data_IF_552362653630
#
_entry.id   IF_552362653630
#
_cell.length_a   1.000
_cell.length_b   1.000
_cell.length_c   1.000
_cell.angle_alpha   90.00
_cell.angle_beta   90.00
_cell.angle_gamma   90.00
#
_symmetry.space_group_name_H-M   'P 1'
#
loop_
_entity.id
_entity.type
_entity.pdbx_description
1 polymer ?
#
# COMPACT_ATOMS: atom_id res chain seq x y z
N UNK A 1 -20.83 -1.45 2.37
CA UNK A 1 -19.99 -1.35 1.25
C UNK A 1 -18.95 -0.98 0.89
N UNK A 2 -17.67 -1.03 0.75
CA UNK A 2 -16.59 0.09 0.34
C UNK A 2 -16.57 0.45 -1.27
N UNK A 3 -16.15 1.71 -1.60
CA UNK A 3 -16.48 2.36 -2.82
C UNK A 3 -14.69 1.85 -3.27
N UNK A 4 -14.50 1.90 -4.37
CA UNK A 4 -12.89 1.52 -5.07
C UNK A 4 -12.96 2.74 -6.07
N UNK A 5 -12.01 3.64 -5.83
CA UNK A 5 -11.56 4.25 -7.28
C UNK A 5 -9.95 3.98 -7.76
N UNK A 6 -9.59 3.87 -8.77
CA UNK A 6 -8.25 4.33 -9.48
C UNK A 6 -8.22 5.45 -10.01
N UNK A 7 -7.08 5.96 -10.15
CA UNK A 7 -6.31 7.06 -10.20
C UNK A 7 -4.70 6.47 -11.16
N UNK A 8 -4.94 6.73 -12.55
CA UNK A 8 -4.10 6.52 -13.71
C UNK A 8 -3.55 8.02 -14.20
N UNK A 9 -2.45 7.61 -15.01
CA UNK A 9 -1.73 8.97 -15.26
C UNK A 9 -0.36 8.29 -15.43
N UNK A 10 0.54 9.53 -16.20
CA UNK A 10 2.02 9.10 -16.59
C UNK A 10 2.43 9.70 -14.97
N UNK A 11 3.68 9.11 -15.18
CA UNK A 11 4.70 9.41 -14.17
C UNK A 11 5.19 11.23 -14.10
N UNK A 12 4.88 11.59 -13.42
CA UNK A 12 5.09 12.92 -13.18
C UNK A 12 4.01 13.62 -13.41
N UNK A 13 2.50 13.33 -13.52
CA UNK A 13 1.26 13.84 -14.69
C UNK A 13 0.56 14.23 -12.82
N UNK A 14 1.35 14.66 -11.62
CA UNK A 14 0.82 15.05 -10.29
C UNK A 14 -0.39 13.74 -9.87
N UNK A 15 -0.36 12.48 -10.45
CA UNK A 15 -1.23 11.71 -9.79
C UNK A 15 -0.97 11.37 -7.94
N UNK A 16 0.23 11.67 -7.38
CA UNK A 16 0.54 11.10 -5.98
C UNK A 16 -0.52 13.02 -5.28
N UNK A 17 -0.41 13.66 -6.00
CA UNK A 17 -0.84 14.94 -5.37
C UNK A 17 -2.66 15.22 -5.33
N UNK A 18 -2.75 14.79 -6.38
CA UNK A 18 -4.39 14.40 -6.67
C UNK A 18 -5.08 13.05 -5.45
N UNK A 19 -4.52 12.56 -5.63
CA UNK A 19 -5.02 11.10 -4.35
C UNK A 19 -4.32 11.96 -2.82
N UNK A 20 -3.85 12.88 -2.56
CA UNK A 20 -3.98 13.03 -1.67
C UNK A 20 -4.15 14.47 -0.39
N UNK A 21 -5.46 15.09 -2.21
CA UNK A 21 -5.94 15.87 -1.53
C UNK A 21 -7.25 15.09 -1.93
N UNK A 22 -7.48 14.08 -2.56
CA UNK A 22 -8.67 12.94 -2.67
C UNK A 22 -8.88 12.70 -0.84
N UNK A 23 -7.83 12.08 -0.49
CA UNK A 23 -7.24 11.27 0.73
C UNK A 23 -8.24 12.33 2.01
N UNK A 24 -7.31 13.62 1.84
CA UNK A 24 -8.18 14.87 3.05
C UNK A 24 -9.47 15.19 2.77
N UNK A 25 -9.88 15.54 1.40
CA UNK A 25 -11.17 15.85 1.30
C UNK A 25 -12.32 14.81 1.97
N UNK A 26 -11.89 13.36 2.14
CA UNK A 26 -12.84 12.48 2.91
C UNK A 26 -12.60 12.50 4.09
N UNK A 27 -11.55 12.19 4.61
CA UNK A 27 -11.02 12.64 5.91
C UNK A 27 -11.12 13.20 6.56
N UNK A 28 -11.91 14.41 5.79
CA UNK A 28 -12.59 15.67 6.50
C UNK A 28 -14.13 15.48 6.72
N UNK A 29 -14.15 13.74 6.37
CA UNK A 29 -15.88 13.89 6.07
C UNK A 29 -16.21 12.71 7.41
N UNK A 30 -15.02 12.51 7.43
CA UNK A 30 -14.48 11.45 8.96
C UNK A 30 -15.20 10.07 8.09
N UNK A 31 -14.73 9.53 6.47
CA UNK A 31 -14.32 8.37 6.21
C UNK A 31 -13.39 8.30 6.49
N UNK A 32 -13.53 6.63 6.70
CA UNK A 32 -11.93 5.84 6.73
C UNK A 32 -11.26 5.72 5.48
N UNK A 33 -10.32 5.90 4.67
CA UNK A 33 -9.82 6.18 3.69
C UNK A 33 -8.52 5.05 3.75
N UNK A 34 -8.36 4.02 2.90
CA UNK A 34 -7.08 3.53 2.58
C UNK A 34 -6.68 3.57 0.93
N UNK A 35 -5.19 3.98 0.78
CA UNK A 35 -4.61 3.53 -0.53
C UNK A 35 -4.18 2.60 -0.46
N UNK A 36 -3.70 2.52 -1.75
CA UNK A 36 -2.50 1.26 -2.36
C UNK A 36 -2.07 2.04 -3.59
N UNK A 37 -0.44 1.92 -3.53
CA UNK A 37 0.43 2.43 -4.57
C UNK A 37 1.02 0.91 -5.62
N UNK A 38 0.23 1.01 -6.65
CA UNK A 38 1.12 -0.19 -7.36
C UNK A 38 1.81 0.07 -7.86
N UNK A 39 3.40 -0.20 -8.19
CA UNK A 39 4.55 -0.24 -8.46
C UNK A 39 4.98 -1.73 -9.40
N UNK A 40 5.20 -0.83 -10.82
CA UNK A 40 5.67 -1.98 -11.64
C UNK A 40 7.40 -2.04 -11.78
N UNK A 41 7.78 -1.69 -10.56
CA UNK A 41 9.56 -1.76 -10.75
C UNK A 41 9.71 -2.59 -9.00
N UNK A 42 11.01 -3.15 -9.15
CA UNK A 42 11.19 -3.54 -7.24
C UNK A 42 11.18 -2.35 -6.55
N UNK A 43 10.92 -2.50 -5.09
CA UNK A 43 10.83 -1.32 -4.40
C UNK A 43 11.15 -1.84 -3.19
N UNK A 44 12.07 -0.91 -2.34
CA UNK A 44 11.95 -1.88 -1.22
C UNK A 44 11.48 -0.76 0.04
N UNK A 45 11.10 -1.02 1.20
CA UNK A 45 10.34 -0.12 2.03
C UNK A 45 11.67 0.15 3.02
N UNK A 46 12.64 -0.86 3.08
CA UNK A 46 13.37 -0.59 4.29
C UNK A 46 14.72 -0.14 3.45
N UNK A 47 15.69 0.33 4.14
CA UNK A 47 17.00 0.64 3.44
C UNK A 47 17.64 -0.39 3.89
N UNK A 48 18.82 -0.71 2.89
CA UNK A 48 19.87 -1.73 2.47
C UNK A 48 20.94 -1.47 4.27
N UNK A 49 21.00 -2.94 4.91
CA UNK A 49 21.31 -2.52 6.02
C UNK A 49 20.80 -2.30 7.55
N UNK A 50 18.88 -2.41 7.15
CA UNK A 50 18.26 -2.12 8.45
C UNK A 50 18.07 -3.69 8.86
N UNK A 51 17.68 -4.05 9.92
CA UNK A 51 17.29 -5.28 10.33
C UNK A 51 16.39 -5.95 9.60
N UNK A 52 15.17 -5.50 9.68
CA UNK A 52 14.13 -6.19 8.54
C UNK A 52 14.49 -6.30 7.10
N UNK A 53 15.35 -5.55 6.70
CA UNK A 53 15.81 -5.62 5.88
C UNK A 53 17.10 -6.74 5.44
N UNK A 54 17.66 -7.07 6.80
CA UNK A 54 18.49 -8.55 6.86
C UNK A 54 18.00 -9.34 6.99
N UNK A 55 16.79 -9.68 7.84
CA UNK A 55 15.69 -10.79 7.70
C UNK A 55 14.66 -10.81 6.14
N UNK A 56 14.66 -10.06 5.47
CA UNK A 56 14.05 -10.92 4.28
C UNK A 56 15.53 -11.22 3.72
N UNK A 57 16.50 -10.70 3.67
CA UNK A 57 17.31 -11.51 2.40
C UNK A 57 17.71 -12.56 3.15
N UNK A 58 17.72 -12.83 4.45
CA UNK A 58 18.19 -14.06 4.79
C UNK A 58 16.92 -15.14 5.07
N UNK A 59 15.96 -14.63 4.61
CA UNK A 59 14.80 -16.11 3.83
C UNK A 59 13.59 -15.95 4.31
N UNK A 60 13.36 -15.08 5.55
CA UNK A 60 12.09 -14.57 5.87
C UNK A 60 11.29 -13.94 4.99
N UNK A 61 10.11 -15.24 4.94
CA UNK A 61 8.83 -14.61 3.51
C UNK A 61 7.93 -13.66 4.29
N UNK A 62 7.99 -13.30 5.05
CA UNK A 62 7.55 -12.21 5.77
C UNK A 62 8.03 -11.49 6.96
N UNK A 63 7.58 -10.36 6.78
CA UNK A 63 8.32 -9.04 8.20
C UNK A 63 7.52 -8.33 8.69
N UNK A 64 7.54 -8.04 10.09
CA UNK A 64 6.29 -7.17 10.27
C UNK A 64 7.56 -6.19 11.05
N UNK A 65 7.49 -4.98 11.16
CA UNK A 65 8.00 -4.02 12.02
C UNK A 65 6.82 -3.06 12.66
N UNK A 66 6.75 -3.51 13.89
CA UNK A 66 5.91 -2.41 14.57
C UNK A 66 6.17 -1.94 15.94
N UNK A 67 5.57 -1.07 16.20
CA UNK A 67 5.40 -0.55 17.77
C UNK A 67 3.82 0.35 18.10
N UNK A 68 3.94 0.59 19.46
CA UNK A 68 2.41 0.52 20.21
C UNK A 68 1.93 1.06 19.11
N UNK A 69 1.62 2.20 17.93
CA UNK A 69 0.25 2.66 17.56
C UNK A 69 0.29 2.51 15.76
N UNK A 70 1.27 1.63 14.73
CA UNK A 70 1.67 1.27 13.79
C UNK A 70 2.47 0.23 13.65
N UNK A 71 2.46 -0.59 12.18
CA UNK A 71 2.75 -1.55 11.94
C UNK A 71 2.98 -1.65 10.67
N UNK A 72 3.92 -2.09 9.95
CA UNK A 72 4.53 -2.51 8.47
C UNK A 72 4.72 -3.75 8.35
N UNK A 73 3.96 -4.50 7.50
CA UNK A 73 4.64 -5.90 7.00
C UNK A 73 5.02 -6.02 5.51
N UNK A 74 5.76 -6.53 5.37
CA UNK A 74 6.07 -6.83 3.75
C UNK A 74 6.39 -8.69 4.02
N UNK A 75 5.47 -8.77 3.02
CA UNK A 75 5.22 -9.69 2.19
C UNK A 75 5.78 -9.99 0.98
N UNK A 76 6.63 -11.31 0.64
CA UNK A 76 7.34 -11.74 -1.20
C UNK A 76 7.05 -12.70 -1.60
N UNK A 77 6.22 -12.93 -2.69
CA UNK A 77 5.89 -14.14 -3.09
C UNK A 77 6.59 -14.46 -4.26
N UNK A 78 7.41 -15.78 -4.17
CA UNK A 78 8.16 -15.94 -5.71
C UNK A 78 7.90 -16.66 -6.55
N UNK A 79 6.11 -17.39 -6.28
CA UNK A 79 5.76 -18.25 -7.19
C UNK A 79 4.42 -17.90 -7.69
N UNK A 80 3.82 -17.28 -7.05
CA UNK A 80 2.54 -16.83 -7.30
C UNK A 80 2.19 -14.94 -7.11
N UNK A 81 1.94 -14.27 -8.45
CA UNK A 81 1.90 -12.89 -8.36
C UNK A 81 0.54 -12.52 -7.04
N UNK A 82 1.04 -11.69 -6.64
CA UNK A 82 0.03 -10.99 -5.30
C UNK A 82 -0.87 -10.42 -5.91
N UNK A 83 -2.83 -10.32 -5.91
CA UNK A 83 -3.37 -10.32 -6.76
C UNK A 83 -3.66 -8.74 -5.98
N UNK A 84 -4.13 -8.19 -6.44
CA UNK A 84 -5.30 -6.96 -6.30
C UNK A 84 -6.35 -7.17 -4.87
N UNK A 85 -6.91 -7.73 -5.25
CA UNK A 85 -7.68 -8.73 -4.52
C UNK A 85 -7.49 -8.93 -3.16
N UNK A 86 -5.90 -9.74 -3.07
CA UNK A 86 -5.25 -9.61 -1.60
C UNK A 86 -4.97 -9.15 -0.87
N UNK A 87 -4.26 -7.49 -1.70
CA UNK A 87 -4.15 -6.40 -0.89
C UNK A 87 -5.25 -6.00 -0.51
N UNK A 88 -6.44 -5.85 -1.50
CA UNK A 88 -7.46 -5.21 -0.53
C UNK A 88 -7.55 -6.10 0.73
N UNK A 89 -7.97 -7.20 1.10
CA UNK A 89 -8.67 -8.15 1.67
C UNK A 89 -7.51 -7.84 3.39
N UNK A 90 -7.21 -7.18 2.89
CA UNK A 90 -5.73 -6.90 4.09
C UNK A 90 -6.44 -5.52 4.75
N UNK A 91 -6.88 -4.84 4.32
CA UNK A 91 -7.65 -3.25 4.98
C UNK A 91 -8.58 -4.01 5.92
N UNK A 92 -8.98 -2.99 6.85
CA UNK A 92 -9.75 -3.01 7.87
C UNK A 92 -11.07 -3.18 7.16
N UNK A 93 -12.41 -3.88 7.95
CA UNK A 93 -13.35 -4.13 7.62
C UNK A 93 -13.89 -2.77 7.49
N UNK A 94 -13.91 -1.92 8.27
CA UNK A 94 -14.31 -0.16 8.67
C UNK A 94 -14.08 0.18 7.25
N UNK A 95 -13.18 -0.18 6.78
CA UNK A 95 -12.55 1.29 5.78
C UNK A 95 -14.27 1.57 4.63
N UNK A 96 -13.83 2.74 4.71
CA UNK A 96 -15.36 3.27 3.37
C UNK A 96 -14.92 3.25 1.85
N UNK A 97 -13.20 3.88 1.70
CA UNK A 97 -13.24 4.34 0.81
C UNK A 97 -11.68 3.90 0.37
N UNK A 98 -11.66 2.81 -1.03
CA UNK A 98 -10.13 2.34 -1.16
C UNK A 98 -9.70 3.16 -2.14
N UNK A 99 -8.23 3.67 -2.78
CA UNK A 99 -7.57 5.10 -3.63
C UNK A 99 -6.56 3.52 -4.16
N UNK A 100 -6.82 3.58 -5.56
CA UNK A 100 -5.38 2.52 -5.88
C UNK A 100 -4.67 3.65 -7.18
N UNK A 101 -3.75 3.94 -6.72
CA UNK A 101 -2.63 4.56 -7.68
C UNK A 101 -1.55 3.09 -8.67
N UNK A 102 -1.44 3.98 -9.85
CA UNK A 102 -0.78 3.07 -10.68
C UNK A 102 -1.13 1.99 -11.65
N UNK A 103 -2.58 1.49 -11.41
CA UNK A 103 -2.98 0.72 -11.78
C UNK A 103 -2.97 1.28 -13.67
N UNK A 104 -2.57 0.47 -14.58
CA UNK A 104 -2.55 0.58 -16.21
C UNK A 104 -3.28 -0.53 -16.70
#
# INVERSE_FOLDING_TARGET
MRNIFGIVGWSGSGKTHLICRIIKFFDKKKLNVCSIKHSHHNFEVDKKGKDSYQHLKSGSKEVVIYNEYKFAMITTKKKKKISLKDIISKFSSNTDIILIEGLK
#
